data_IF_067613671150
#
_entry.id   IF_067613671150
#
_cell.length_a   1.000
_cell.length_b   1.000
_cell.length_c   1.000
_cell.angle_alpha   90.00
_cell.angle_beta   90.00
_cell.angle_gamma   90.00
#
_symmetry.space_group_name_H-M   'P 1'
#
loop_
_entity.id
_entity.type
_entity.pdbx_description
1 polymer ?
#
# COMPACT_ATOMS: atom_id res chain seq x y z
N UNK A 1 -8.23 3.93 19.79
CA UNK A 1 -7.02 4.58 18.79
C UNK A 1 -6.85 3.89 17.51
N UNK A 2 -7.03 4.28 15.70
CA UNK A 2 -6.63 3.18 15.19
C UNK A 2 -5.14 2.36 14.71
N UNK A 3 -5.41 1.60 13.94
CA UNK A 3 -4.05 0.72 13.41
C UNK A 3 -3.83 1.21 11.99
N UNK A 4 -3.66 0.33 11.71
CA UNK A 4 -3.60 -0.13 9.97
C UNK A 4 -5.32 0.02 9.16
N UNK A 5 -5.39 0.59 7.90
CA UNK A 5 -6.30 0.50 7.18
C UNK A 5 -6.48 -0.30 5.97
N UNK A 6 -6.78 -1.10 4.93
CA UNK A 6 -7.54 -1.76 3.95
C UNK A 6 -8.33 -1.32 3.17
N UNK A 7 -8.64 -1.20 1.65
CA UNK A 7 -9.79 -0.96 1.15
C UNK A 7 -10.51 -2.63 0.47
N UNK A 8 -11.97 -2.20 0.02
CA UNK A 8 -12.53 -3.44 -0.59
C UNK A 8 -13.31 -2.80 -1.58
N UNK A 9 -13.39 -3.34 -2.67
CA UNK A 9 -14.53 -2.86 -3.45
C UNK A 9 -15.17 -4.23 -3.66
N UNK A 10 -16.76 -4.45 -3.74
CA UNK A 10 -17.90 -5.42 -4.00
C UNK A 10 -17.75 -5.82 -5.59
N UNK A 11 -18.10 -6.76 -5.64
CA UNK A 11 -18.90 -7.03 -7.28
C UNK A 11 -19.30 -6.40 -7.66
N UNK A 12 -20.26 -5.22 -7.01
CA UNK A 12 -21.41 -4.30 -7.39
C UNK A 12 -21.03 -3.35 -7.06
N UNK A 13 -19.72 -2.98 -7.26
CA UNK A 13 -18.75 -1.57 -6.77
C UNK A 13 -19.05 -0.94 -5.88
N UNK A 14 -19.39 -0.99 -5.09
CA UNK A 14 -19.29 -0.47 -3.13
C UNK A 14 -18.06 -0.19 -3.04
N UNK A 15 -17.37 0.85 -2.57
CA UNK A 15 -16.11 0.82 -2.02
C UNK A 15 -16.45 0.25 -0.20
N UNK A 16 -15.91 -0.34 0.37
CA UNK A 16 -15.04 -0.52 2.46
C UNK A 16 -13.97 0.16 2.36
N UNK A 17 -13.92 1.09 3.46
CA UNK A 17 -12.75 0.63 4.15
C UNK A 17 -12.89 -0.39 5.56
N UNK A 18 -11.78 -1.25 5.91
CA UNK A 18 -11.86 -1.94 6.83
C UNK A 18 -10.48 -1.30 7.96
N UNK A 19 -10.95 -0.94 9.03
CA UNK A 19 -9.84 0.12 9.90
C UNK A 19 -9.51 -0.55 11.15
N UNK A 20 -8.10 -0.87 11.34
CA UNK A 20 -8.35 -1.83 12.88
C UNK A 20 -8.08 -0.35 13.90
N UNK A 21 -9.27 -0.85 15.41
CA UNK A 21 -9.85 -0.66 16.25
C UNK A 21 -8.95 -1.31 17.67
N UNK A 22 -8.97 -0.75 18.53
CA UNK A 22 -8.56 -1.26 19.97
C UNK A 22 -9.43 -2.42 20.04
N UNK A 23 -10.71 -2.66 19.84
CA UNK A 23 -11.16 -4.05 20.16
C UNK A 23 -11.09 -4.93 18.73
N UNK A 24 -10.92 -4.77 18.25
CA UNK A 24 -10.99 -5.75 16.03
C UNK A 24 -10.79 -5.07 15.78
N UNK A 25 -11.61 -5.27 14.26
CA UNK A 25 -11.53 -4.11 13.21
C UNK A 25 -13.10 -3.54 12.82
N UNK A 26 -13.23 -2.33 12.39
CA UNK A 26 -14.47 -1.85 11.82
C UNK A 26 -14.50 -1.97 10.71
N UNK A 27 -15.90 -2.43 9.66
CA UNK A 27 -16.19 -2.11 8.50
C UNK A 27 -17.17 -0.99 7.92
N UNK A 28 -16.32 -0.08 7.44
CA UNK A 28 -16.62 1.42 6.72
C UNK A 28 -17.21 1.69 5.46
N UNK A 29 -18.15 1.78 4.89
CA UNK A 29 -18.90 2.11 4.03
C UNK A 29 -18.45 3.76 3.24
N UNK A 30 -17.18 4.12 2.40
CA UNK A 30 -16.92 4.76 1.92
C UNK A 30 -17.40 5.72 1.71
N UNK A 31 -18.85 5.57 0.81
CA UNK A 31 -19.80 6.45 0.26
C UNK A 31 -20.48 7.68 1.58
N UNK A 32 -20.39 6.68 2.50
CA UNK A 32 -21.38 7.73 3.43
C UNK A 32 -21.03 7.47 4.97
N UNK A 33 -19.84 6.80 5.21
CA UNK A 33 -19.20 6.59 6.24
C UNK A 33 -19.94 6.00 7.42
N UNK A 34 -20.54 5.10 6.89
CA UNK A 34 -21.96 4.32 7.52
C UNK A 34 -20.83 3.20 7.99
N UNK A 35 -21.29 2.81 9.70
CA UNK A 35 -20.36 1.44 10.16
C UNK A 35 -21.02 0.54 9.87
N UNK A 36 -21.00 -0.71 9.08
CA UNK A 36 -21.65 -1.92 8.86
C UNK A 36 -21.72 -2.75 9.95
N UNK A 37 -20.55 -3.03 10.03
CA UNK A 37 -19.88 -4.00 11.14
C UNK A 37 -18.67 -4.22 12.28
N UNK A 38 -18.67 -4.91 12.95
CA UNK A 38 -17.59 -4.67 13.86
C UNK A 38 -16.96 -5.86 14.20
N UNK A 39 -15.75 -6.27 13.85
CA UNK A 39 -15.27 -8.08 14.20
C UNK A 39 -14.45 -7.64 15.44
N UNK A 40 -14.92 -8.32 16.51
CA UNK A 40 -13.81 -8.33 18.00
C UNK A 40 -12.65 -9.16 17.22
N UNK A 41 -11.39 -8.62 17.84
CA UNK A 41 -10.46 -9.07 17.82
C UNK A 41 -9.39 -8.99 19.58
N UNK A 42 -8.14 -9.38 19.22
CA UNK A 42 -6.98 -9.59 20.67
C UNK A 42 -6.87 -8.12 20.69
N UNK A 43 -6.62 -8.17 22.21
CA UNK A 43 -6.30 -6.78 22.92
C UNK A 43 -5.32 -6.97 24.28
N UNK A 44 -4.69 -7.81 24.26
CA UNK A 44 -3.89 -7.58 25.01
C UNK A 44 -2.07 -7.81 24.79
N UNK A 45 -1.32 -7.76 25.73
CA UNK A 45 -0.09 -7.60 25.27
C UNK A 45 0.63 -6.68 24.43
N UNK A 46 0.19 -5.87 23.74
CA UNK A 46 0.48 -4.91 22.96
C UNK A 46 -0.20 -3.16 23.20
N UNK A 47 0.58 -2.48 23.68
CA UNK A 47 -0.12 -0.97 23.66
C UNK A 47 0.16 -0.24 23.02
N UNK A 48 0.04 -0.68 21.44
CA UNK A 48 -0.13 0.45 20.16
C UNK A 48 -1.63 -0.73 19.68
N UNK A 49 -2.11 -1.65 20.02
CA UNK A 49 -2.81 -2.20 19.18
C UNK A 49 -2.57 -2.15 17.60
N UNK A 50 -1.46 -2.78 17.55
CA UNK A 50 -1.18 -3.19 15.97
C UNK A 50 -1.97 -4.02 15.70
N UNK A 51 -2.34 -4.16 14.10
CA UNK A 51 -3.01 -4.73 13.21
C UNK A 51 -2.80 -4.16 11.86
N UNK A 52 -2.39 -5.63 11.21
CA UNK A 52 -2.33 -4.98 9.67
C UNK A 52 -3.81 -5.67 9.03
N UNK A 53 -3.62 -5.59 8.11
CA UNK A 53 -5.02 -6.21 7.02
C UNK A 53 -4.59 -6.36 5.58
N UNK A 54 -4.97 -7.13 4.99
CA UNK A 54 -5.13 -7.52 3.19
C UNK A 54 -6.48 -8.32 2.73
N UNK A 55 -7.20 -8.16 1.70
CA UNK A 55 -7.88 -8.77 1.35
C UNK A 55 -7.41 -9.95 0.25
N UNK A 56 -7.96 -10.87 -0.35
CA UNK A 56 -7.88 -11.74 -1.26
C UNK A 56 -9.53 -12.41 -1.58
N UNK A 57 -10.00 -12.52 -2.95
CA UNK A 57 -11.76 -12.43 -2.97
C UNK A 57 -12.38 -11.35 -2.16
N UNK A 58 -13.84 -12.14 -1.53
CA UNK A 58 -14.46 -11.50 -0.91
C UNK A 58 -13.72 -11.72 0.90
N UNK A 59 -12.86 -11.85 1.00
CA UNK A 59 -12.36 -11.97 2.49
C UNK A 59 -11.17 -10.88 2.68
N UNK A 60 -11.63 -10.21 4.35
CA UNK A 60 -10.19 -10.12 4.62
C UNK A 60 -9.42 -10.98 5.74
N UNK A 61 -7.80 -10.55 5.92
CA UNK A 61 -7.61 -11.06 6.82
C UNK A 61 -6.36 -10.15 7.78
N UNK A 62 -6.46 -10.68 8.64
CA UNK A 62 -6.28 -9.84 9.58
C UNK A 62 -5.14 -9.94 10.83
N UNK A 63 -3.84 -9.76 10.88
CA UNK A 63 -3.13 -9.79 11.81
C UNK A 63 -2.80 -8.96 12.80
N UNK A 64 -2.35 -9.27 14.14
CA UNK A 64 -2.36 -8.30 15.16
C UNK A 64 -1.14 -8.83 16.28
N UNK A 65 -0.49 -7.71 16.91
CA UNK A 65 0.34 -8.09 18.04
C UNK A 65 -0.30 -8.17 19.29
N UNK A 66 -1.65 -8.44 19.57
CA UNK A 66 -2.12 -8.64 20.48
C UNK A 66 -2.78 -9.82 20.71
N UNK A 67 -2.77 -10.26 22.32
CA UNK A 67 -3.48 -11.79 21.92
C UNK A 67 -4.56 -11.74 22.95
N UNK A 68 -5.44 -12.98 22.95
CA UNK A 68 -6.73 -12.56 23.89
C UNK A 68 -7.94 -13.36 22.69
N UNK A 69 -9.34 -13.07 22.91
CA UNK A 69 -10.04 -13.08 21.53
C UNK A 69 -9.79 -13.10 20.05
N UNK A 70 -10.54 -14.11 19.76
CA UNK A 70 -9.64 -14.64 17.87
C UNK A 70 -8.65 -14.45 17.76
N UNK A 71 -7.44 -14.77 18.41
CA UNK A 71 -6.10 -14.63 18.34
C UNK A 71 -5.80 -15.27 16.99
N UNK A 72 -4.42 -15.38 16.94
CA UNK A 72 -4.16 -15.62 15.05
C UNK A 72 -4.40 -14.35 13.96
N UNK A 73 -4.29 -14.85 12.57
CA UNK A 73 -4.74 -14.45 11.81
C UNK A 73 -5.95 -14.90 11.71
N UNK A 74 -6.79 -13.37 11.36
CA UNK A 74 -8.01 -13.58 11.17
C UNK A 74 -8.78 -13.50 9.87
N UNK A 75 -9.96 -14.51 9.81
CA UNK A 75 -10.26 -14.90 8.37
C UNK A 75 -12.35 -13.71 8.38
N UNK A 76 -12.38 -12.99 7.73
CA UNK A 76 -13.11 -12.33 8.04
C UNK A 76 -14.48 -12.40 6.42
N UNK A 77 -15.44 -13.46 6.10
CA UNK A 77 -15.95 -13.27 5.05
C UNK A 77 -17.23 -11.86 4.64
N UNK A 78 -16.40 -11.30 3.80
CA UNK A 78 -17.57 -10.19 3.71
C UNK A 78 -18.52 -10.13 2.35
N UNK A 79 -18.72 -11.43 2.02
CA UNK A 79 -19.68 -11.78 1.25
C UNK A 79 -21.31 -11.07 1.61
N UNK A 80 -21.56 -10.90 2.69
CA UNK A 80 -22.75 -10.41 3.27
C UNK A 80 -22.86 -9.06 3.35
N UNK A 81 -21.85 -8.78 2.59
CA UNK A 81 -22.15 -7.09 2.51
C UNK A 81 -22.95 -6.53 1.41
N UNK A 82 -24.08 -5.39 1.78
CA UNK A 82 -23.53 -4.56 2.94
C UNK A 82 -24.56 -5.11 4.27
N UNK A 83 -24.90 -6.04 4.50
CA UNK A 83 -25.58 -6.24 5.95
C UNK A 83 -24.93 -6.51 7.41
N UNK A 84 -24.08 -7.64 7.02
CA UNK A 84 -22.84 -8.00 7.82
C UNK A 84 -21.86 -8.80 7.05
N UNK A 85 -20.55 -8.36 7.94
CA UNK A 85 -19.58 -9.72 7.47
C UNK A 85 -19.74 -10.49 8.60
N UNK A 86 -18.99 -11.80 8.64
CA UNK A 86 -18.89 -12.56 9.77
C UNK A 86 -17.26 -13.31 9.68
N UNK A 87 -17.07 -13.43 10.63
CA UNK A 87 -15.88 -14.31 11.45
C UNK A 87 -15.76 -15.48 10.86
N UNK A 88 -15.35 -16.24 10.29
CA UNK A 88 -15.31 -17.40 9.65
C UNK A 88 -14.19 -18.69 10.24
N UNK A 89 -13.08 -17.84 10.35
CA UNK A 89 -12.32 -18.49 11.26
C UNK A 89 -10.84 -17.85 12.01
N UNK A 90 -9.91 -18.35 12.26
CA UNK A 90 -8.59 -17.80 12.84
C UNK A 90 -7.60 -18.91 12.24
N UNK A 91 -6.44 -18.26 12.02
CA UNK A 91 -5.10 -19.41 11.83
C UNK A 91 -4.04 -19.33 12.38
N UNK A 92 -3.30 -20.06 13.17
CA UNK A 92 -2.17 -20.04 13.73
C UNK A 92 -1.42 -20.90 13.45
N UNK A 93 -0.36 -21.06 13.83
CA UNK A 93 0.59 -22.58 13.73
C UNK A 93 1.50 -22.63 14.82
N UNK A 94 1.90 -23.87 15.68
CA UNK A 94 2.71 -24.36 16.53
C UNK A 94 2.11 -23.05 17.56
N UNK A 95 1.04 -23.16 18.00
CA UNK A 95 0.49 -21.87 18.51
C UNK A 95 1.31 -20.29 18.73
N UNK A 96 1.97 -20.10 17.67
CA UNK A 96 1.85 -18.72 17.68
C UNK A 96 0.72 -17.95 16.76
N UNK A 97 0.71 -17.09 17.28
CA UNK A 97 -0.86 -16.72 17.49
C UNK A 97 -1.04 -15.26 16.67
N UNK A 98 0.81 -14.54 16.95
CA UNK A 98 0.71 -13.06 16.74
C UNK A 98 1.53 -12.77 15.37
N UNK A 99 1.70 -11.74 15.09
CA UNK A 99 1.97 -11.49 13.52
C UNK A 99 2.32 -9.26 13.67
N UNK A 100 3.38 -8.98 13.42
CA UNK A 100 3.22 -7.51 13.19
C UNK A 100 2.57 -6.65 12.16
N UNK A 101 2.39 -8.22 10.94
CA UNK A 101 2.65 -7.21 9.15
C UNK A 101 2.35 -8.81 9.09
N UNK A 102 1.55 -8.42 7.44
CA UNK A 102 1.45 -9.43 6.56
C UNK A 102 1.12 -8.56 4.97
N UNK A 103 1.61 -9.67 3.95
CA UNK A 103 1.23 -9.15 2.38
C UNK A 103 0.80 -10.78 1.99
N UNK A 104 -0.49 -10.11 0.57
CA UNK A 104 -1.13 -11.47 0.23
C UNK A 104 -0.78 -11.16 -1.43
N UNK A 105 0.14 -12.02 -1.84
CA UNK A 105 0.07 -12.07 -3.07
C UNK A 105 -1.28 -12.71 -4.29
N UNK A 106 -2.37 -11.84 -4.23
CA UNK A 106 -3.76 -11.84 -4.50
C UNK A 106 -3.60 -12.45 -6.02
N UNK A 107 -2.55 -12.52 -6.79
CA UNK A 107 -2.94 -13.11 -8.19
C UNK A 107 -2.30 -14.80 -7.60
N UNK A 108 -2.26 -15.00 -6.44
CA UNK A 108 -1.35 -16.38 -6.66
C UNK A 108 -2.09 -17.01 -5.46
N UNK A 109 -2.79 -16.14 -4.58
CA UNK A 109 -3.53 -16.87 -3.11
C UNK A 109 -2.55 -17.66 -2.34
N UNK A 110 -1.29 -16.38 -1.56
CA UNK A 110 -0.10 -17.16 -0.88
C UNK A 110 -0.71 -15.25 -0.04
N UNK A 111 -0.56 -15.93 1.53
CA UNK A 111 -0.34 -15.25 2.50
C UNK A 111 0.87 -14.99 2.75
N UNK A 112 2.03 -14.10 3.34
CA UNK A 112 3.12 -14.37 4.04
C UNK A 112 3.18 -13.33 5.30
N UNK A 113 3.43 -13.85 5.97
CA UNK A 113 2.84 -13.58 7.42
C UNK A 113 4.63 -13.21 8.33
N UNK A 114 4.51 -12.15 8.59
CA UNK A 114 5.87 -11.97 9.61
C UNK A 114 5.57 -12.78 10.64
N UNK A 115 6.69 -13.35 11.61
CA UNK A 115 6.81 -14.24 12.70
C UNK A 115 6.77 -13.22 13.84
N UNK A 116 6.02 -14.04 14.53
CA UNK A 116 5.66 -13.58 15.75
C UNK A 116 7.06 -13.33 16.83
N UNK A 117 8.18 -13.48 16.48
CA UNK A 117 9.38 -13.42 17.28
C UNK A 117 9.99 -12.27 16.65
N UNK A 118 9.93 -11.53 15.35
CA UNK A 118 10.05 -10.98 14.37
C UNK A 118 11.90 -11.52 13.78
N UNK A 119 11.27 -12.74 13.14
CA UNK A 119 11.95 -13.59 12.79
C UNK A 119 11.52 -14.29 11.07
N UNK A 120 11.78 -14.41 10.45
CA UNK A 120 11.25 -14.77 8.83
C UNK A 120 9.81 -14.69 9.10
N UNK A 121 9.33 -15.13 7.72
CA UNK A 121 7.80 -15.38 7.52
C UNK A 121 7.49 -16.47 7.06
N UNK A 122 5.89 -17.07 7.24
CA UNK A 122 5.65 -18.01 6.86
C UNK A 122 4.64 -18.12 5.46
N UNK A 123 4.85 -18.68 4.51
CA UNK A 123 4.09 -18.71 3.39
C UNK A 123 2.72 -19.86 3.37
N UNK A 124 1.80 -18.95 3.49
CA UNK A 124 0.43 -19.73 4.19
C UNK A 124 -0.52 -19.29 2.39
N UNK A 125 -1.00 -20.79 2.26
CA UNK A 125 -2.15 -21.28 1.09
C UNK A 125 -3.53 -20.80 1.02
N UNK A 126 -3.83 -19.90 0.77
CA UNK A 126 -5.23 -19.33 0.97
C UNK A 126 -5.96 -19.35 -0.18
N UNK A 127 -5.98 -20.09 -0.91
CA UNK A 127 -7.08 -20.72 -2.16
C UNK A 127 -8.21 -21.19 -1.90
N UNK A 128 -7.95 -21.52 -0.56
CA UNK A 128 -9.31 -22.17 0.60
C UNK A 128 -9.36 -20.92 1.91
N UNK A 129 -9.84 -20.32 1.87
CA UNK A 129 -10.03 -19.14 2.82
C UNK A 129 -10.13 -20.07 4.28
N UNK A 130 -11.69 -20.58 4.35
CA UNK A 130 -11.55 -21.27 5.78
C UNK A 130 -11.02 -21.99 6.08
N UNK A 131 -9.89 -22.74 5.73
CA UNK A 131 -8.98 -24.11 5.70
C UNK A 131 -7.51 -23.70 5.19
N UNK A 132 -7.18 -22.55 5.65
CA UNK A 132 -5.29 -22.40 4.58
C UNK A 132 -4.43 -23.43 5.07
N UNK A 133 -3.47 -24.20 4.32
CA UNK A 133 -2.63 -24.56 4.88
C UNK A 133 -1.17 -24.05 4.89
N UNK A 134 -0.63 -24.03 5.96
CA UNK A 134 0.91 -24.13 6.50
C UNK A 134 2.04 -24.39 4.99
N UNK A 135 2.58 -24.20 4.48
CA UNK A 135 3.25 -24.35 3.75
C UNK A 135 4.83 -24.80 4.07
N UNK A 136 5.65 -22.92 4.37
CA UNK A 136 7.17 -23.18 4.26
C UNK A 136 7.34 -21.34 5.27
N UNK A 137 8.67 -22.17 6.02
CA UNK A 137 8.80 -20.86 6.89
C UNK A 137 10.65 -20.52 6.34
N UNK A 138 10.18 -19.23 6.06
CA UNK A 138 11.44 -18.78 5.67
C UNK A 138 12.29 -17.63 6.47
N UNK A 139 13.61 -18.22 6.75
CA UNK A 139 14.34 -17.47 8.05
C UNK A 139 14.79 -16.00 7.60
N UNK A 140 14.66 -15.18 7.96
CA UNK A 140 15.30 -13.63 7.94
C UNK A 140 15.36 -13.38 9.45
N UNK A 141 16.26 -12.41 9.53
CA UNK A 141 16.99 -11.44 10.82
C UNK A 141 15.64 -10.01 10.73
N UNK A 142 15.63 -9.72 12.12
CA UNK A 142 14.70 -8.94 12.50
C UNK A 142 13.37 -8.22 11.17
N UNK A 143 12.28 -9.51 10.34
CA UNK A 143 11.81 -8.95 9.83
C UNK A 143 10.96 -7.83 10.54
N UNK A 144 10.60 -6.85 9.72
CA UNK A 144 8.94 -5.94 10.16
C UNK A 144 8.30 -5.99 9.29
N UNK A 145 8.17 -5.85 8.05
CA UNK A 145 7.48 -6.02 6.49
C UNK A 145 7.97 -6.58 5.82
N UNK A 146 6.79 -7.43 5.37
CA UNK A 146 7.24 -8.41 4.22
C UNK A 146 5.83 -7.81 3.05
N UNK A 147 6.47 -8.00 1.46
CA UNK A 147 5.20 -7.40 0.47
C UNK A 147 6.08 -8.42 -0.54
N UNK A 148 4.79 -9.07 -1.39
CA UNK A 148 4.83 -10.36 -2.00
C UNK A 148 4.48 -9.92 -3.82
N UNK A 149 4.89 -10.32 -4.67
CA UNK A 149 4.15 -9.66 -6.09
C UNK A 149 4.63 -11.03 -6.62
N UNK A 150 3.73 -11.52 -7.55
CA UNK A 150 3.84 -12.63 -8.42
C UNK A 150 4.96 -13.62 -8.13
N UNK A 151 5.03 -14.20 -7.07
CA UNK A 151 6.29 -15.12 -6.08
C UNK A 151 7.51 -14.40 -6.03
N UNK A 152 7.65 -13.20 -6.35
CA UNK A 152 8.61 -12.49 -5.88
C UNK A 152 8.08 -11.24 -4.12
N UNK A 153 8.64 -12.22 -3.02
CA UNK A 153 9.04 -11.56 -1.77
C UNK A 153 9.59 -10.43 -1.72
N UNK A 154 9.76 -9.00 -1.38
CA UNK A 154 10.64 -8.28 -0.78
C UNK A 154 9.90 -8.05 1.18
N UNK A 155 11.58 -8.28 1.75
CA UNK A 155 11.22 -8.14 3.21
C UNK A 155 12.17 -6.87 3.93
N UNK A 156 11.59 -6.27 4.69
CA UNK A 156 12.23 -4.90 5.24
C UNK A 156 12.88 -5.95 6.59
N UNK A 157 13.83 -5.82 7.27
CA UNK A 157 14.91 -6.34 7.95
C UNK A 157 15.09 -5.49 9.09
N UNK A 158 14.36 -4.26 9.49
CA UNK A 158 14.55 -3.25 11.04
C UNK A 158 15.47 -3.05 11.07
N UNK A 159 16.14 -3.56 12.58
CA UNK A 159 17.50 -2.52 12.98
C UNK A 159 18.26 -3.62 12.33
N UNK A 160 18.22 -4.71 11.61
CA UNK A 160 19.81 -5.18 10.69
C UNK A 160 19.69 -4.51 9.50
N UNK A 161 19.62 -3.15 9.31
CA UNK A 161 19.65 -2.24 8.56
C UNK A 161 19.70 -2.50 7.12
N UNK A 162 18.86 -3.59 6.40
CA UNK A 162 19.11 -4.20 5.51
C UNK A 162 17.36 -4.93 4.63
N UNK A 163 17.10 -4.76 3.47
CA UNK A 163 16.03 -5.23 3.05
C UNK A 163 16.50 -6.95 1.75
N UNK A 164 15.44 -7.62 1.84
CA UNK A 164 16.23 -8.45 1.00
C UNK A 164 14.72 -9.24 -0.09
N UNK A 165 15.50 -9.94 -0.95
CA UNK A 165 14.31 -9.78 -2.32
C UNK A 165 14.23 -12.05 -2.64
N UNK A 166 13.37 -12.91 -2.84
CA UNK A 166 13.60 -13.59 -2.66
C UNK A 166 12.47 -14.42 -3.81
N UNK A 167 12.67 -15.46 -4.35
CA UNK A 167 12.12 -16.02 -5.03
C UNK A 167 11.38 -17.16 -4.68
N UNK A 168 10.19 -17.14 -4.66
CA UNK A 168 9.47 -18.35 -4.15
C UNK A 168 8.00 -18.55 -5.10
N UNK A 169 8.63 -18.92 -6.54
CA UNK A 169 8.00 -19.90 -7.28
C UNK A 169 7.82 -21.55 -7.06
N UNK A 170 8.99 -21.32 -6.59
CA UNK A 170 8.71 -22.67 -5.74
C UNK A 170 8.38 -22.65 -4.20
N UNK A 171 7.16 -22.35 -3.52
CA UNK A 171 6.73 -22.86 -1.99
C UNK A 171 7.37 -22.99 -0.87
N UNK A 172 7.66 -24.38 -1.22
CA UNK A 172 8.72 -25.16 -0.71
C UNK A 172 9.92 -25.20 -0.37
N UNK A 173 10.48 -24.73 -1.70
CA UNK A 173 11.99 -23.88 -1.15
C UNK A 173 12.23 -22.72 -1.82
N UNK A 174 11.93 -21.52 -1.21
CA UNK A 174 12.11 -19.79 -1.49
C UNK A 174 13.20 -19.87 -1.91
N UNK A 175 13.96 -19.37 -2.64
CA UNK A 175 15.71 -18.61 -2.95
C UNK A 175 15.81 -17.13 -2.64
N UNK A 176 16.88 -16.60 -1.86
CA UNK A 176 17.03 -15.63 -1.45
C UNK A 176 18.04 -15.12 -2.52
N UNK A 177 17.33 -14.16 -3.54
CA UNK A 177 17.80 -13.40 -4.72
C UNK A 177 18.90 -12.67 -4.37
N UNK A 178 18.44 -11.21 -3.46
CA UNK A 178 19.37 -10.35 -3.23
C UNK A 178 18.96 -9.85 -1.84
N UNK A 179 19.77 -9.01 -0.94
CA UNK A 179 20.02 -8.85 0.36
C UNK A 179 21.09 -7.27 0.11
N UNK A 180 20.27 -6.45 0.63
CA UNK A 180 20.61 -5.05 0.66
C UNK A 180 21.32 -3.69 1.74
N UNK A 181 22.18 -3.87 1.65
CA UNK A 181 22.64 -3.73 3.29
C UNK A 181 22.39 -1.56 2.91
N UNK A 182 21.66 -0.80 3.66
CA UNK A 182 21.15 0.37 3.68
C UNK A 182 21.71 1.41 4.18
N UNK A 183 23.01 1.95 3.59
CA UNK A 183 23.94 3.13 4.19
C UNK A 183 23.23 3.99 5.13
N UNK A 184 23.93 4.03 6.45
CA UNK A 184 23.40 4.67 7.40
C UNK A 184 21.90 4.63 7.85
N UNK A 185 21.58 3.19 7.40
CA UNK A 185 20.60 3.02 8.00
C UNK A 185 19.50 3.20 9.61
N UNK A 186 18.43 3.90 9.80
CA UNK A 186 17.73 3.57 10.42
C UNK A 186 16.91 2.09 10.86
N UNK A 187 15.29 2.55 11.47
CA UNK A 187 14.89 1.04 11.38
C UNK A 187 14.10 0.94 10.05
N UNK A 188 14.53 -0.02 9.64
CA UNK A 188 14.46 -0.39 7.52
C UNK A 188 12.24 -1.11 7.94
N UNK A 189 11.41 0.03 7.83
CA UNK A 189 10.61 -0.46 8.52
C UNK A 189 9.61 -0.93 7.38
N UNK A 190 9.05 -0.18 6.14
CA UNK A 190 8.25 -1.14 5.24
C UNK A 190 8.95 -1.12 4.26
N UNK A 191 8.59 -2.20 3.11
CA UNK A 191 8.72 -2.12 1.96
C UNK A 191 7.97 -2.69 1.06
N UNK A 192 8.36 -1.56 -0.05
CA UNK A 192 6.61 -2.12 -1.30
C UNK A 192 7.28 -2.01 -3.04
N UNK A 193 7.16 -2.79 -3.84
CA UNK A 193 7.83 -2.79 -5.23
C UNK A 193 6.57 -2.61 -6.27
N UNK A 194 7.55 -1.31 -6.93
CA UNK A 194 6.45 -1.07 -8.16
C UNK A 194 5.76 -2.62 -8.88
N UNK A 195 4.73 -1.78 -9.89
CA UNK A 195 4.11 -2.82 -10.93
C UNK A 195 4.70 -3.65 -11.77
N UNK A 196 5.71 -2.53 -12.24
CA UNK A 196 6.57 -2.82 -13.34
C UNK A 196 8.28 -3.78 -12.65
N UNK A 197 8.41 -4.19 -11.74
CA UNK A 197 8.89 -4.69 -10.84
C UNK A 197 10.87 -4.56 -11.11
N UNK A 198 10.65 -2.93 -11.29
CA UNK A 198 11.85 -1.94 -11.60
C UNK A 198 12.48 -1.23 -10.59
N UNK A 199 11.36 -1.16 -9.45
CA UNK A 199 11.90 -0.54 -8.34
C UNK A 199 10.99 -0.82 -6.95
N UNK A 200 11.74 -0.59 -5.83
CA UNK A 200 11.65 -1.40 -4.79
C UNK A 200 11.72 0.56 -4.15
N UNK A 201 10.28 0.71 -2.96
CA UNK A 201 10.79 2.01 -2.16
C UNK A 201 10.49 0.93 -0.67
N UNK A 202 11.36 2.11 0.20
CA UNK A 202 11.75 1.24 1.98
C UNK A 202 11.29 2.65 1.93
N UNK A 203 10.68 2.46 3.87
CA UNK A 203 11.06 4.09 4.89
C UNK A 203 11.85 2.96 5.82
N UNK A 204 12.42 4.10 6.43
CA UNK A 204 12.82 4.11 7.58
C UNK A 204 12.40 4.95 8.85
N UNK A 205 11.57 4.05 9.72
CA UNK A 205 10.78 4.73 10.95
C UNK A 205 11.51 5.18 11.97
N UNK A 206 12.95 6.67 11.56
CA UNK A 206 13.56 7.02 12.56
C UNK A 206 14.36 8.46 11.98
N UNK A 207 13.68 9.12 12.79
CA UNK A 207 14.15 10.79 12.43
C UNK A 207 15.73 10.98 12.31
N UNK A 208 16.63 11.20 11.03
CA UNK A 208 15.89 12.16 10.07
C UNK A 208 16.26 11.18 8.72
N UNK A 209 15.49 10.32 8.82
CA UNK A 209 15.81 9.41 7.50
C UNK A 209 14.45 9.67 6.22
N UNK A 210 14.68 9.00 5.57
CA UNK A 210 13.96 9.61 3.91
C UNK A 210 13.55 8.37 3.71
N UNK A 211 12.18 8.41 2.80
CA UNK A 211 11.46 6.95 1.78
C UNK A 211 13.18 7.28 0.71
N UNK A 212 13.19 5.46 0.45
CA UNK A 212 14.16 5.74 -0.45
C UNK A 212 13.67 4.60 -2.00
N UNK A 213 14.08 5.45 -2.96
CA UNK A 213 13.47 4.78 -4.03
C UNK A 213 14.23 3.86 -4.65
N UNK A 214 14.60 2.51 -4.86
CA UNK A 214 16.00 1.75 -5.10
C UNK A 214 15.12 0.92 -6.88
N UNK A 215 16.05 1.31 -7.66
CA UNK A 215 16.35 0.47 -8.81
C UNK A 215 16.80 -1.27 -8.69
N UNK A 216 16.26 -2.18 -8.84
CA UNK A 216 16.10 -2.98 -8.63
C UNK A 216 16.21 -4.38 -9.99
N UNK A 217 16.10 -3.19 -11.21
CA UNK A 217 15.71 -3.96 -12.97
C UNK A 217 17.34 -4.78 -12.57
N UNK A 218 18.47 -4.23 -12.24
CA UNK A 218 19.44 -5.24 -11.98
C UNK A 218 19.99 -5.68 -10.86
N UNK A 219 19.81 -7.15 -10.27
CA UNK A 219 19.89 -7.63 -8.72
C UNK A 219 21.71 -7.39 -8.55
N UNK A 220 22.22 -7.47 -9.42
CA UNK A 220 23.91 -7.31 -8.91
C UNK A 220 24.10 -5.90 -8.76
N UNK A 221 23.48 -4.97 -9.27
CA UNK A 221 23.31 -3.40 -8.87
C UNK A 221 22.46 -2.93 -8.59
N UNK A 222 21.92 -3.25 -7.30
CA UNK A 222 20.70 -2.98 -6.59
C UNK A 222 21.52 -1.28 -5.76
N UNK A 223 21.07 0.15 -6.38
CA UNK A 223 21.06 1.16 -5.70
C UNK A 223 20.21 2.49 -5.59
N UNK A 224 20.14 3.01 -4.76
CA UNK A 224 19.46 4.72 -4.40
C UNK A 224 19.40 4.87 -5.80
N UNK A 225 17.99 5.34 -6.29
CA UNK A 225 17.70 6.74 -7.53
C UNK A 225 17.18 7.65 -7.10
N UNK A 226 16.36 7.43 -6.44
CA UNK A 226 15.50 8.82 -5.43
C UNK A 226 15.47 8.47 -4.05
N UNK A 227 15.58 9.83 -3.04
CA UNK A 227 15.11 9.77 -1.86
C UNK A 227 14.82 10.81 -2.05
N UNK A 228 13.14 10.92 -0.78
CA UNK A 228 12.55 12.09 -0.51
C UNK A 228 12.63 11.92 0.98
N UNK A 229 12.68 13.18 1.61
CA UNK A 229 12.90 13.61 2.72
C UNK A 229 11.35 14.91 3.13
N UNK A 230 9.93 14.40 3.97
CA UNK A 230 9.44 15.42 3.97
C UNK A 230 9.72 15.96 5.30
N UNK A 231 8.87 16.57 5.60
CA UNK A 231 8.70 18.28 6.83
C UNK A 231 8.82 17.42 7.74
N UNK A 232 8.23 16.44 8.39
CA UNK A 232 8.62 16.10 9.74
C UNK A 232 9.57 15.12 9.55
N UNK A 233 10.12 14.70 8.57
CA UNK A 233 11.84 13.89 8.90
C UNK A 233 11.38 12.59 9.25
N UNK A 234 10.24 11.89 8.92
CA UNK A 234 10.03 10.39 9.45
C UNK A 234 8.88 10.13 8.66
N UNK A 235 9.38 8.72 7.83
CA UNK A 235 8.37 8.38 7.32
C UNK A 235 7.46 6.77 7.91
N UNK A 236 6.64 6.22 8.08
CA UNK A 236 6.10 5.29 8.57
C UNK A 236 5.80 4.12 7.33
N UNK A 237 4.59 4.13 6.61
CA UNK A 237 4.35 2.93 5.48
C UNK A 237 4.38 3.73 4.39
N UNK A 238 4.98 2.76 3.19
CA UNK A 238 4.56 3.37 1.95
C UNK A 238 3.96 2.28 0.98
N UNK A 239 3.08 3.04 0.12
CA UNK A 239 1.97 2.03 -0.88
C UNK A 239 2.48 2.71 -2.65
N UNK A 240 3.08 1.89 -3.10
CA UNK A 240 3.38 2.16 -4.85
C UNK A 240 2.53 1.62 -5.97
N UNK A 241 1.61 2.65 -6.57
CA UNK A 241 0.68 1.97 -7.44
C UNK A 241 0.87 2.97 -8.81
N UNK A 242 1.41 2.36 -9.76
CA UNK A 242 1.84 3.12 -10.65
C UNK A 242 3.07 3.62 -9.99
N UNK A 243 3.45 5.49 -10.69
CA UNK A 243 4.14 6.04 -10.12
C UNK A 243 3.87 6.59 -9.31
N UNK A 244 2.91 6.32 -8.13
CA UNK A 244 2.73 7.20 -6.91
C UNK A 244 2.76 6.59 -5.67
N UNK A 245 3.79 6.93 -4.77
CA UNK A 245 4.01 6.53 -3.78
C UNK A 245 3.18 7.35 -2.11
N UNK A 246 1.86 6.47 -2.04
CA UNK A 246 1.00 6.65 -0.65
C UNK A 246 1.40 6.42 0.43
N UNK A 247 1.73 7.66 1.43
CA UNK A 247 2.66 7.79 2.27
C UNK A 247 1.66 7.91 3.67
N UNK A 248 1.82 6.96 4.73
CA UNK A 248 1.45 7.44 6.00
C UNK A 248 2.75 8.23 6.25
N UNK A 249 2.51 9.43 7.36
CA UNK A 249 3.66 10.36 7.55
C UNK A 249 3.01 11.25 9.31
N UNK A 250 3.01 10.00 10.03
CA UNK A 250 2.38 10.75 11.79
C UNK A 250 1.66 12.05 11.44
N UNK A 251 1.90 13.02 12.20
CA UNK A 251 2.22 14.47 12.38
C UNK A 251 1.54 15.05 10.94
N UNK A 252 2.58 14.62 10.31
CA UNK A 252 2.20 15.01 8.91
C UNK A 252 1.21 15.15 7.81
N UNK A 253 0.35 13.84 8.63
CA UNK A 253 -1.05 13.11 7.83
C UNK A 253 -0.28 12.15 6.56
N UNK A 254 -1.62 12.21 5.43
CA UNK A 254 -1.18 11.54 4.67
C UNK A 254 -0.48 11.92 3.24
N UNK A 255 0.43 11.52 2.28
CA UNK A 255 0.98 12.46 1.55
C UNK A 255 1.26 11.18 0.31
N UNK A 256 1.32 12.30 -0.67
CA UNK A 256 1.10 11.16 -2.05
C UNK A 256 2.40 12.09 -2.83
N UNK A 257 3.84 11.23 -3.02
CA UNK A 257 4.77 11.57 -3.59
C UNK A 257 4.77 10.99 -5.03
N UNK A 258 5.20 11.63 -6.09
CA UNK A 258 5.03 11.66 -7.05
C UNK A 258 6.73 10.84 -7.78
N UNK A 259 6.56 9.75 -8.44
CA UNK A 259 7.83 9.65 -8.56
C UNK A 259 8.35 9.12 -10.38
N UNK A 260 7.15 9.45 -10.85
CA UNK A 260 7.75 9.24 -12.40
C UNK A 260 8.72 9.52 -13.43
N UNK A 261 9.65 10.77 -12.30
CA UNK A 261 10.82 10.48 -12.50
C UNK A 261 11.56 10.49 -11.37
N UNK A 262 11.98 8.75 -11.17
CA UNK A 262 12.34 8.63 -9.89
C UNK A 262 13.79 8.70 -9.35
N UNK A 263 14.22 9.77 -10.25
CA UNK A 263 15.46 10.59 -9.47
C UNK A 263 15.29 11.85 -8.68
N UNK A 264 13.80 12.68 -9.02
CA UNK A 264 13.38 13.88 -8.46
C UNK A 264 11.94 13.45 -8.17
N UNK A 265 11.91 12.84 -7.03
CA UNK A 265 10.37 12.78 -6.57
C UNK A 265 10.13 13.89 -6.25
N UNK A 266 8.37 14.00 -6.52
CA UNK A 266 7.78 15.65 -5.62
C UNK A 266 7.10 14.96 -4.72
N UNK A 267 6.49 15.78 -3.76
CA UNK A 267 5.57 15.47 -3.15
C UNK A 267 4.21 16.46 -4.35
N UNK A 268 3.08 15.62 -4.55
CA UNK A 268 2.48 15.60 -5.69
C UNK A 268 0.97 16.13 -5.19
N UNK A 269 0.66 15.35 -3.54
CA UNK A 269 -0.46 15.83 -2.39
C UNK A 269 -0.18 15.82 -1.43
N UNK A 270 -0.50 16.16 -0.26
CA UNK A 270 -0.47 16.31 1.23
C UNK A 270 -2.23 16.45 1.69
N UNK A 271 -2.56 15.79 3.16
CA UNK A 271 -3.67 15.84 3.63
C UNK A 271 -3.24 15.94 4.86
N UNK A 272 -3.12 17.13 6.08
CA UNK A 272 -2.53 16.76 7.17
C UNK A 272 -4.02 16.39 8.32
N UNK A 273 -3.63 15.43 8.62
CA UNK A 273 -4.42 14.78 9.81
C UNK A 273 -4.28 15.22 11.27
N UNK A 274 -3.19 15.75 11.41
CA UNK A 274 -2.89 16.71 12.61
C UNK A 274 -2.70 17.44 12.63
N UNK A 275 -3.09 18.52 13.01
CA UNK A 275 -2.68 20.26 12.31
C UNK A 275 -2.28 21.20 13.51
N UNK A 276 -2.24 20.22 14.69
CA UNK A 276 -1.30 21.06 15.70
C UNK A 276 0.26 21.22 15.72
N UNK A 277 1.20 20.19 14.98
CA UNK A 277 2.46 20.59 14.80
C UNK A 277 2.99 18.89 14.16
N UNK A 278 3.83 19.80 13.53
CA UNK A 278 4.80 18.23 12.95
C UNK A 278 5.81 17.51 13.58
N UNK A 279 5.95 17.59 14.84
CA UNK A 279 7.21 16.87 15.63
C UNK A 279 7.27 15.45 15.23
N UNK A 280 8.39 15.50 14.60
CA UNK A 280 9.41 14.50 13.98
C UNK A 280 9.27 13.03 14.72
N UNK A 281 9.36 13.38 16.39
CA UNK A 281 9.66 12.12 17.19
C UNK A 281 10.30 12.00 18.17
N UNK A 282 9.88 12.09 19.56
CA UNK A 282 8.56 11.43 19.95
C UNK A 282 7.74 12.90 19.74
N UNK A 283 6.47 13.34 20.09
CA UNK A 283 5.98 11.61 20.31
C UNK A 283 4.69 11.04 19.23
N UNK A 284 5.03 9.76 18.87
CA UNK A 284 4.60 9.08 17.67
C UNK A 284 2.73 9.27 17.49
N UNK A 285 2.23 10.51 16.56
CA UNK A 285 0.84 10.96 17.03
C UNK A 285 0.31 10.85 15.41
N UNK A 286 -0.45 10.82 14.95
CA UNK A 286 -0.94 10.93 13.51
C UNK A 286 -1.32 9.99 13.19
N UNK A 287 -1.12 10.05 11.61
CA UNK A 287 -1.23 9.39 10.64
C UNK A 287 -0.36 8.00 10.89
N UNK A 288 -1.15 6.89 10.77
CA UNK A 288 -0.29 5.47 11.00
C UNK A 288 -0.89 4.84 9.92
N UNK A 289 -2.09 4.47 9.28
CA UNK A 289 -1.88 3.55 8.27
C UNK A 289 -2.44 4.78 7.16
N UNK A 290 -1.83 4.27 5.74
CA UNK A 290 -2.87 4.43 4.86
C UNK A 290 -3.26 3.76 3.81
N UNK A 291 -4.46 3.73 3.21
CA UNK A 291 -4.50 2.63 1.89
C UNK A 291 -4.77 3.62 0.69
N UNK A 292 -4.05 2.85 -0.39
CA UNK A 292 -3.85 4.45 -1.90
C UNK A 292 -5.19 4.08 -2.71
N UNK A 293 -5.43 3.75 -3.24
CA UNK A 293 -7.31 3.74 -3.67
C UNK A 293 -7.90 2.50 -4.07
N UNK A 294 -9.40 2.54 -3.55
CA UNK A 294 -10.18 1.40 -4.25
C UNK A 294 -10.47 1.89 -6.11
N UNK A 295 -11.24 1.02 -6.27
CA UNK A 295 -11.61 0.69 -7.96
C UNK A 295 -12.45 2.03 -8.10
N UNK A 296 -12.79 2.78 -7.16
CA UNK A 296 -13.34 4.31 -7.31
C UNK A 296 -13.06 5.48 -7.10
N UNK A 297 -11.89 5.08 -6.39
CA UNK A 297 -10.88 5.84 -6.11
C UNK A 297 -10.54 6.60 -4.86
N UNK A 298 -11.16 5.51 -3.77
CA UNK A 298 -11.27 6.16 -2.82
C UNK A 298 -9.64 5.63 -1.68
N UNK A 299 -9.47 6.94 -1.10
CA UNK A 299 -8.32 6.94 -0.17
C UNK A 299 -8.43 6.69 1.16
N UNK A 300 -7.61 6.01 1.67
CA UNK A 300 -8.63 5.82 3.39
C UNK A 300 -7.07 6.40 4.25
N UNK A 301 -7.51 6.88 5.13
CA UNK A 301 -6.06 7.20 6.42
C UNK A 301 -6.76 6.52 7.78
N UNK A 302 -5.81 6.29 8.62
CA UNK A 302 -6.12 5.63 10.02
C UNK A 302 -5.28 6.62 10.68
N UNK A 303 -5.26 7.12 12.07
CA UNK A 303 -4.76 8.02 12.81
C UNK A 303 -4.97 7.14 14.22
N UNK A 304 -3.67 7.03 14.96
CA UNK A 304 -3.16 6.78 16.06
C UNK A 304 -4.45 6.91 17.08
N UNK A 305 -5.18 8.31 17.38
CA UNK A 305 -6.25 8.46 18.41
C UNK A 305 -7.79 8.16 17.67
N UNK A 306 -7.39 7.70 16.53
CA UNK A 306 -8.74 6.76 16.03
C UNK A 306 -9.74 7.55 14.56
N UNK A 307 -9.04 8.37 14.43
CA UNK A 307 -9.48 9.21 13.23
C UNK A 307 -9.88 8.74 12.15
N UNK A 308 -10.53 8.33 11.33
CA UNK A 308 -10.80 7.86 10.02
C UNK A 308 -11.06 8.86 8.91
N UNK A 309 -9.75 8.77 7.77
CA UNK A 309 -9.97 9.69 6.86
C UNK A 309 -10.48 9.13 5.45
N UNK A 310 -11.46 10.04 4.72
CA UNK A 310 -11.56 9.25 3.58
C UNK A 310 -11.34 10.53 2.48
N UNK A 311 -10.40 10.24 1.64
CA UNK A 311 -10.65 11.48 0.45
C UNK A 311 -10.75 10.49 -1.01
N UNK A 312 -10.92 11.15 -2.41
CA UNK A 312 -11.15 10.98 -3.35
C UNK A 312 -9.94 11.26 -4.45
N UNK A 313 -9.39 10.66 -4.42
CA UNK A 313 -7.93 10.11 -5.81
C UNK A 313 -8.87 10.51 -6.54
N UNK A 314 -8.67 11.69 -7.34
CA UNK A 314 -8.37 12.11 -8.47
C UNK A 314 -7.42 11.54 -9.39
N UNK A 315 -7.76 10.45 -10.24
CA UNK A 315 -6.44 10.21 -11.30
C UNK A 315 -6.21 10.87 -12.42
N UNK A 316 -5.02 11.22 -12.58
CA UNK A 316 -4.58 12.33 -13.17
C UNK A 316 -4.81 13.42 -12.64
N UNK A 317 -5.48 13.84 -11.58
CA UNK A 317 -5.38 15.43 -11.19
C UNK A 317 -4.03 15.74 -10.59
N UNK A 318 -3.31 16.62 -10.77
CA UNK A 318 -2.14 16.87 -9.94
C UNK A 318 -2.15 18.56 -10.13
N UNK A 319 -1.74 19.32 -8.86
CA UNK A 319 -1.40 20.32 -8.95
C UNK A 319 -2.92 21.52 -9.54
N UNK A 320 -4.31 20.82 -9.70
CA UNK A 320 -5.00 21.38 -10.20
C UNK A 320 -5.05 20.75 -11.79
N UNK A 321 -4.26 20.28 -12.30
CA UNK A 321 -4.45 19.92 -14.24
C UNK A 321 -5.13 18.62 -14.21
N UNK A 322 -6.15 18.43 -14.56
CA UNK A 322 -6.74 16.94 -15.02
C UNK A 322 -5.79 16.37 -16.39
N UNK A 323 -4.95 15.38 -16.29
CA UNK A 323 -4.42 14.89 -17.29
C UNK A 323 -5.17 13.99 -17.63
N UNK A 324 -4.50 13.80 -19.19
CA UNK A 324 -6.30 13.18 -20.06
C UNK A 324 -7.68 14.16 -20.12
N UNK A 325 -7.34 15.13 -19.27
CA UNK A 325 -8.67 16.15 -20.12
C UNK A 325 -8.10 16.83 -21.37
N UNK A 326 -7.36 16.38 -22.68
CA UNK A 326 -7.22 16.66 -23.15
C UNK A 326 -7.60 18.22 -24.33
N UNK A 327 -9.01 17.86 -24.27
CA UNK A 327 -10.27 18.84 -24.73
C UNK A 327 -10.67 20.37 -23.53
N UNK A 328 -9.84 20.06 -22.69
CA UNK A 328 -10.53 21.08 -21.64
C UNK A 328 -11.60 21.24 -20.83
N UNK A 329 -12.47 20.12 -21.11
CA UNK A 329 -13.92 19.74 -20.21
C UNK A 329 -14.50 19.64 -19.80
N UNK A 330 -12.89 19.19 -18.72
CA UNK A 330 -12.99 18.44 -17.18
C UNK A 330 -13.84 17.37 -17.25
N UNK A 331 -13.85 16.75 -18.19
CA UNK A 331 -14.40 15.39 -17.91
C UNK A 331 -13.34 14.63 -18.95
N UNK A 332 -12.21 13.47 -18.26
CA UNK A 332 -11.56 12.58 -19.11
C UNK A 332 -12.64 11.50 -19.56
N UNK A 333 -13.12 11.27 -20.61
CA UNK A 333 -13.86 10.44 -21.56
C UNK A 333 -13.30 9.88 -22.93
N UNK A 334 -14.32 9.36 -23.55
CA UNK A 334 -13.97 8.78 -24.99
C UNK A 334 -13.64 9.64 -26.08
N UNK A 335 -13.77 11.25 -25.75
CA UNK A 335 -13.50 12.01 -26.89
C UNK A 335 -12.19 12.65 -26.65
N UNK A 336 -11.67 12.65 -25.32
CA UNK A 336 -10.22 12.89 -24.79
C UNK A 336 -8.92 11.62 -26.23
N UNK A 337 -9.94 10.31 -25.52
CA UNK A 337 -9.34 9.64 -26.46
C UNK A 337 -8.55 9.67 -27.87
N UNK A 338 -10.10 10.33 -28.08
CA UNK A 338 -10.39 10.21 -29.72
C UNK A 338 -9.82 11.60 -30.18
N UNK A 339 -9.50 12.73 -29.57
CA UNK A 339 -8.86 13.67 -29.67
C UNK A 339 -7.05 13.59 -29.52
N UNK A 340 -6.80 12.91 -28.51
CA UNK A 340 -5.05 12.24 -28.78
C UNK A 340 -4.38 11.29 -29.87
N UNK A 341 -5.62 10.37 -29.84
CA UNK A 341 -5.51 9.49 -31.28
C UNK A 341 -5.13 10.31 -32.45
N UNK A 342 -6.32 11.65 -32.72
CA UNK A 342 -5.99 12.59 -33.75
C UNK A 342 -4.82 13.04 -33.65
N UNK A 343 -4.21 13.28 -32.82
CA UNK A 343 -3.11 14.50 -32.09
C UNK A 343 -1.98 13.22 -33.23
N UNK A 344 -1.69 12.25 -32.59
CA UNK A 344 -0.88 10.70 -32.38
C UNK A 344 -1.01 10.83 -34.01
N UNK A 345 -1.79 10.32 -34.55
CA UNK A 345 -1.86 10.40 -36.16
C UNK A 345 -1.90 11.06 -37.32
N UNK A 346 -2.00 12.78 -36.54
CA UNK A 346 -1.82 13.75 -37.45
C UNK A 346 -0.94 14.93 -37.04
N UNK A 347 -0.02 14.62 -36.28
CA UNK A 347 1.40 15.67 -35.81
C UNK A 347 0.47 16.49 -35.25
N UNK A 348 -0.85 17.03 -34.80
CA UNK A 348 -1.15 18.09 -34.87
C UNK A 348 -1.08 19.13 -33.73
N UNK A 349 -0.42 20.13 -33.74
CA UNK A 349 -0.11 21.04 -32.93
C UNK A 349 -0.90 21.10 -31.40
N UNK A 350 -0.60 20.96 -30.15
CA UNK A 350 -1.12 21.56 -28.61
C UNK A 350 -0.94 22.89 -29.05
N UNK A 351 -1.41 23.34 -27.51
CA UNK A 351 -1.47 23.85 -26.92
C UNK A 351 -0.57 23.50 -25.76
N UNK A 352 0.19 24.11 -25.13
CA UNK A 352 1.08 24.18 -23.92
C UNK A 352 -0.33 23.27 -22.78
N UNK A 353 -1.21 23.90 -22.62
CA UNK A 353 -2.05 22.96 -21.50
C UNK A 353 -2.58 21.50 -21.62
N UNK A 354 -2.87 21.78 -23.31
CA UNK A 354 -3.04 20.07 -24.21
C UNK A 354 -1.92 19.29 -23.99
N UNK A 355 -0.56 19.88 -24.25
CA UNK A 355 0.28 18.65 -24.39
C UNK A 355 0.17 18.53 -22.64
N UNK A 356 0.68 19.30 -21.68
CA UNK A 356 1.15 18.95 -20.25
C UNK A 356 -0.19 17.46 -20.00
N UNK A 357 -1.40 18.12 -20.48
CA UNK A 357 -2.76 17.18 -20.18
C UNK A 357 -2.23 15.77 -20.99
N UNK A 358 -1.57 15.66 -22.17
CA UNK A 358 -1.60 14.62 -23.07
C UNK A 358 -0.72 13.78 -22.44
N UNK A 359 0.17 14.06 -21.70
CA UNK A 359 2.09 13.71 -21.71
C UNK A 359 1.43 12.37 -20.60
N UNK A 360 1.31 11.29 -20.49
CA UNK A 360 0.31 10.70 -19.34
C UNK A 360 1.55 9.51 -18.66
N UNK A 361 2.52 9.12 -19.59
CA UNK A 361 3.71 8.51 -18.96
C UNK A 361 4.91 9.51 -18.73
N UNK A 362 4.76 11.16 -18.92
CA UNK A 362 5.92 11.73 -18.43
C UNK A 362 7.17 12.02 -18.71
N UNK A 363 6.96 11.48 -20.23
CA UNK A 363 8.17 11.60 -21.09
C UNK A 363 8.41 12.40 -21.97
N UNK A 364 7.75 13.48 -21.80
CA UNK A 364 7.93 14.69 -22.85
C UNK A 364 7.50 14.37 -23.85
N UNK A 365 7.21 13.26 -24.58
CA UNK A 365 6.94 12.65 -25.88
C UNK A 365 5.01 12.37 -26.16
N UNK A 366 4.58 12.86 -26.54
CA UNK A 366 3.06 12.41 -26.68
C UNK A 366 3.02 11.42 -28.20
N UNK A 367 2.62 10.20 -27.65
CA UNK A 367 3.07 9.01 -28.15
C UNK A 367 1.86 8.23 -27.95
N UNK A 368 1.51 6.71 -28.61
CA UNK A 368 0.40 5.37 -28.31
C UNK A 368 1.04 5.33 -26.82
N UNK A 369 1.66 5.69 -26.37
CA UNK A 369 1.75 5.14 -24.61
C UNK A 369 1.09 6.35 -23.97
N UNK A 370 0.99 7.26 -24.57
CA UNK A 370 -0.01 8.22 -24.03
C UNK A 370 -1.45 7.84 -23.72
N UNK A 371 -1.67 7.35 -25.60
CA UNK A 371 -3.39 6.82 -25.77
C UNK A 371 -3.04 5.54 -25.05
N UNK A 372 -2.46 4.83 -24.54
CA UNK A 372 -2.68 3.18 -23.74
C UNK A 372 -2.66 4.03 -22.11
N UNK A 373 -2.64 4.87 -21.54
CA UNK A 373 -2.56 5.41 -20.43
C UNK A 373 -3.57 6.23 -20.35
N UNK A 374 -4.29 6.83 -21.14
CA UNK A 374 -5.62 7.54 -21.67
C UNK A 374 -6.77 6.46 -21.32
N UNK A 375 -6.49 5.47 -22.11
CA UNK A 375 -7.49 4.23 -21.93
C UNK A 375 -7.39 3.56 -20.60
N UNK A 376 -6.24 3.40 -19.68
CA UNK A 376 -6.14 3.09 -18.35
C UNK A 376 -7.05 3.49 -17.37
N UNK A 377 -7.18 5.47 -17.68
CA UNK A 377 -7.89 6.21 -17.10
C UNK A 377 -9.17 6.55 -17.33
N UNK A 378 -9.17 6.42 -18.74
CA UNK A 378 -11.35 6.39 -18.65
C UNK A 378 -11.59 5.00 -18.37
N UNK A 379 -11.09 3.56 -18.46
CA UNK A 379 -11.58 2.49 -18.21
C UNK A 379 -11.73 2.60 -16.76
N UNK A 380 -11.09 3.38 -15.99
CA UNK A 380 -11.15 3.57 -14.55
C UNK A 380 -11.74 4.09 -13.94
N UNK A 381 -13.16 4.82 -14.53
CA UNK A 381 -14.01 6.24 -13.64
C UNK A 381 -15.41 5.47 -13.91
#
# INVERSE_FOLDING_TARGET
GGSDVWGYTTPAGEDYAIMGILEGVVIIRAEDLAIIDTILGPMQGDPYYHRDIKTFGHYAYVVCENTGTNEGMQIIDMSGLPESVELVGTYSYNEHVRSHNMSIDAARGFAYICGQTYEGFRVVDINNPENPDDIYFVYTEQIHDVFARQDTVYVAEGWRGTFSIHDLSNKNNPELLARVEIPYNGYVHNIWSSEDGKYVVTTEETEPMTVKIWSVEDLENIHVVGEYLGDNLVAHNAQVIGTRIFLSHYTYGMVIIDFSDPTDPVESAHFDTFPQHDDPSPPWLGNWGVFQYTENGYVYGSDLDGLFTVMKYQKGLENGVIYGDVNEDQIVNAMDLAFLVIVVLTDQVLTEAQWTRADLNFDEVINIMDIFHLTELINNY
#
